data_IF_441336942356
#
_entry.id   IF_441336942356
#
_cell.length_a   1.000
_cell.length_b   1.000
_cell.length_c   1.000
_cell.angle_alpha   90.00
_cell.angle_beta   90.00
_cell.angle_gamma   90.00
#
_symmetry.space_group_name_H-M   'P 1'
#
loop_
_entity.id
_entity.type
_entity.pdbx_description
1 polymer ?
#
# COMPACT_ATOMS: atom_id res chain seq x y z
N UNK A 1 50.81 -1.68 0.23
CA UNK A 1 50.71 -2.74 0.59
C UNK A 1 50.63 -3.49 2.42
N UNK A 2 49.10 -3.58 2.28
CA UNK A 2 48.52 -5.25 2.55
C UNK A 2 48.78 -5.60 3.56
N UNK A 3 48.48 -6.29 4.22
CA UNK A 3 47.25 -7.04 4.97
C UNK A 3 46.19 -6.96 6.14
N UNK A 4 45.31 -6.60 6.03
CA UNK A 4 43.69 -7.73 6.38
C UNK A 4 44.00 -7.86 7.26
N UNK A 5 43.22 -7.71 8.61
CA UNK A 5 43.00 -8.99 9.74
C UNK A 5 41.49 -9.02 9.66
N UNK A 6 41.02 -9.97 9.35
CA UNK A 6 39.67 -10.95 9.44
C UNK A 6 39.47 -11.72 10.61
N UNK A 7 38.49 -11.29 11.40
CA UNK A 7 37.96 -11.57 11.98
C UNK A 7 36.42 -11.20 13.23
N UNK A 8 35.63 -11.99 12.98
CA UNK A 8 35.18 -13.12 13.69
C UNK A 8 33.71 -13.13 13.30
N UNK A 9 33.29 -14.22 12.68
CA UNK A 9 32.46 -15.16 13.01
C UNK A 9 31.48 -14.59 14.17
N UNK A 10 30.23 -14.18 14.09
CA UNK A 10 29.38 -14.91 14.83
C UNK A 10 27.56 -14.74 14.24
N UNK A 11 27.65 -16.31 13.94
CA UNK A 11 26.41 -16.64 13.08
C UNK A 11 25.23 -16.69 14.88
N UNK A 12 24.64 -15.24 14.75
CA UNK A 12 23.65 -15.73 15.90
C UNK A 12 21.97 -16.31 14.81
N UNK A 13 21.71 -17.59 14.44
CA UNK A 13 20.71 -18.11 14.61
C UNK A 13 19.77 -18.22 15.50
N UNK A 14 18.92 -18.46 15.35
CA UNK A 14 17.52 -19.10 16.62
C UNK A 14 17.23 -18.23 17.94
N UNK A 15 15.80 -17.55 17.64
CA UNK A 15 14.91 -18.27 18.18
C UNK A 15 13.39 -17.95 18.26
N UNK A 16 12.83 -18.88 17.52
CA UNK A 16 10.90 -18.52 17.43
C UNK A 16 10.84 -18.36 18.57
N UNK A 17 9.31 -17.80 18.58
CA UNK A 17 8.23 -18.45 19.50
C UNK A 17 7.10 -17.70 18.53
N UNK A 18 6.23 -18.88 17.86
CA UNK A 18 4.42 -18.68 18.43
C UNK A 18 3.75 -17.85 17.50
N UNK A 19 3.34 -17.50 16.30
CA UNK A 19 2.34 -18.47 15.70
C UNK A 19 0.62 -18.21 16.73
N UNK A 20 0.43 -17.20 16.62
CA UNK A 20 -1.20 -16.85 16.61
C UNK A 20 -1.77 -16.70 15.46
N UNK A 21 -2.71 -17.85 14.78
CA UNK A 21 -3.45 -17.56 13.86
C UNK A 21 -3.64 -16.74 12.42
N UNK A 22 -3.30 -17.53 11.21
CA UNK A 22 -3.59 -16.82 10.58
C UNK A 22 -2.29 -16.48 9.28
N UNK A 23 -2.06 -17.13 8.19
CA UNK A 23 -0.99 -16.78 7.56
C UNK A 23 -1.00 -15.44 6.94
N UNK A 24 -0.11 -14.61 7.77
CA UNK A 24 0.45 -12.96 7.41
C UNK A 24 1.28 -12.60 6.37
N UNK A 25 0.57 -13.57 5.19
CA UNK A 25 1.04 -12.91 3.50
C UNK A 25 0.97 -11.28 4.17
N UNK A 26 2.11 -10.61 4.37
CA UNK A 26 1.66 -9.49 4.17
C UNK A 26 1.37 -9.46 3.05
N UNK A 27 0.75 -7.58 2.71
CA UNK A 27 0.32 -7.29 1.30
C UNK A 27 1.02 -6.93 0.27
N UNK A 28 2.46 -7.08 0.86
CA UNK A 28 3.42 -6.23 0.04
C UNK A 28 4.17 -7.41 -0.17
N UNK A 29 3.83 -9.04 -0.27
CA UNK A 29 4.43 -9.94 -1.25
C UNK A 29 3.63 -10.30 -1.72
N UNK A 30 2.21 -9.70 -2.32
CA UNK A 30 1.72 -10.37 -3.54
C UNK A 30 2.04 -9.51 -4.52
N UNK A 31 2.81 -10.29 -5.47
CA UNK A 31 3.53 -10.20 -6.81
C UNK A 31 2.22 -10.10 -7.86
N UNK A 32 1.47 -9.61 -7.52
CA UNK A 32 -0.09 -9.92 -8.26
C UNK A 32 -0.81 -8.74 -9.11
N UNK A 33 -0.99 -8.26 -10.18
CA UNK A 33 -1.90 -6.70 -10.37
C UNK A 33 -3.47 -6.86 -10.90
N UNK A 34 -3.67 -6.16 -10.38
CA UNK A 34 -5.41 -5.91 -10.73
C UNK A 34 -6.02 -6.94 -11.58
N UNK A 35 -4.98 -6.99 -12.87
CA UNK A 35 -5.79 -7.68 -14.69
C UNK A 35 -5.25 -9.51 -13.93
N UNK A 36 -4.57 -9.61 -12.68
CA UNK A 36 -4.78 -11.51 -12.89
C UNK A 36 -5.71 -11.76 -11.79
N UNK A 37 -5.84 -10.86 -10.89
CA UNK A 37 -6.92 -10.80 -10.22
C UNK A 37 -7.95 -11.67 -10.47
N UNK A 38 -8.57 -12.61 -9.75
CA UNK A 38 -9.36 -13.41 -10.38
C UNK A 38 -10.52 -14.17 -9.57
N UNK A 39 -10.82 -13.29 -8.24
CA UNK A 39 -11.97 -13.79 -7.13
C UNK A 39 -11.90 -12.76 -6.14
N UNK A 40 -12.54 -12.42 -5.61
CA UNK A 40 -12.87 -11.94 -4.18
C UNK A 40 -11.56 -11.59 -3.28
N UNK A 41 -10.90 -12.56 -3.23
CA UNK A 41 -9.37 -12.33 -2.33
C UNK A 41 -8.48 -12.04 -3.01
N UNK A 42 -8.40 -11.97 -4.32
CA UNK A 42 -7.20 -11.65 -5.15
C UNK A 42 -7.83 -10.24 -5.37
N UNK A 43 -8.69 -9.74 -5.48
CA UNK A 43 -9.12 -8.30 -5.16
C UNK A 43 -9.12 -7.44 -4.37
N UNK A 44 -8.87 -8.35 -2.67
CA UNK A 44 -8.46 -7.57 -1.78
C UNK A 44 -7.05 -7.72 -1.88
N UNK A 45 -6.47 -8.48 -2.11
CA UNK A 45 -4.46 -8.64 -2.06
C UNK A 45 -4.38 -7.48 -2.88
N UNK A 46 -4.72 -7.08 -4.11
CA UNK A 46 -4.45 -5.86 -5.04
C UNK A 46 -4.70 -5.00 -4.12
N UNK A 47 -5.91 -4.73 -3.73
CA UNK A 47 -6.67 -3.40 -3.21
C UNK A 47 -5.57 -2.88 -1.76
N UNK A 48 -5.61 -3.56 -1.18
CA UNK A 48 -4.50 -3.74 -0.21
C UNK A 48 -3.48 -3.10 -0.15
N UNK A 49 -2.64 -4.09 -1.48
CA UNK A 49 -1.44 -3.35 -1.73
C UNK A 49 -1.39 -2.08 -2.25
N UNK A 50 -2.08 -2.12 -2.85
CA UNK A 50 -1.98 -0.93 -3.87
C UNK A 50 -2.21 0.53 -2.81
N UNK A 51 -3.10 0.32 -1.53
CA UNK A 51 -3.04 0.98 -0.82
C UNK A 51 -1.93 1.36 0.35
N UNK A 52 -1.34 0.16 0.09
CA UNK A 52 -0.22 0.37 1.18
C UNK A 52 1.41 1.32 0.21
N UNK A 53 1.08 1.16 -1.10
CA UNK A 53 2.06 1.62 -1.85
C UNK A 53 1.92 3.07 -2.14
N UNK A 54 0.49 3.55 -2.28
CA UNK A 54 0.30 4.94 -1.76
C UNK A 54 0.55 5.15 -0.77
N UNK A 55 0.63 5.06 0.33
CA UNK A 55 1.04 5.40 1.96
C UNK A 55 2.38 5.59 1.76
N UNK A 56 3.19 4.58 1.45
CA UNK A 56 4.94 4.41 0.86
C UNK A 56 5.26 5.61 0.03
N UNK A 57 4.49 5.87 -0.74
CA UNK A 57 5.14 7.03 -1.61
C UNK A 57 4.76 8.24 -1.09
N UNK A 58 3.88 8.37 -0.24
CA UNK A 58 3.39 9.84 0.50
C UNK A 58 4.60 9.55 1.58
N UNK A 59 4.63 9.11 2.46
CA UNK A 59 5.40 8.45 3.31
C UNK A 59 7.36 9.09 2.76
N UNK A 60 7.68 8.40 1.73
CA UNK A 60 9.01 8.93 1.00
C UNK A 60 9.36 10.15 0.50
N UNK A 61 8.25 10.97 0.10
CA UNK A 61 8.46 12.12 -0.08
C UNK A 61 9.18 13.28 1.42
N UNK A 62 10.22 13.81 0.48
CA UNK A 62 10.74 14.82 0.93
C UNK A 62 11.57 15.97 0.01
N UNK A 63 11.44 16.10 -1.36
CA UNK A 63 11.56 17.42 -1.67
C UNK A 63 10.53 17.20 -3.02
N UNK A 64 10.07 18.17 -3.72
CA UNK A 64 9.92 18.11 -4.90
C UNK A 64 9.71 17.10 -6.09
N UNK A 65 11.41 16.61 -6.28
CA UNK A 65 11.32 15.84 -7.04
C UNK A 65 10.71 14.16 -6.46
N UNK A 66 10.90 14.14 -5.51
CA UNK A 66 10.34 12.77 -4.48
C UNK A 66 8.84 12.71 -4.60
N UNK A 67 7.90 14.21 -4.63
CA UNK A 67 6.64 14.74 -4.90
C UNK A 67 6.31 13.85 -6.02
N UNK A 68 7.15 14.45 -7.22
CA UNK A 68 6.52 14.02 -8.62
C UNK A 68 6.52 12.49 -9.17
N UNK A 69 7.26 12.11 -8.09
CA UNK A 69 7.67 10.44 -8.29
C UNK A 69 6.44 9.37 -7.55
N UNK A 70 6.61 10.37 -6.15
CA UNK A 70 5.11 9.67 -5.13
C UNK A 70 4.01 9.75 -6.21
N UNK A 71 3.48 11.21 -6.53
CA UNK A 71 1.77 11.22 -7.89
C UNK A 71 2.14 10.40 -8.75
N UNK A 72 3.11 10.16 -9.48
CA UNK A 72 2.98 8.88 -10.56
C UNK A 72 2.77 7.68 -9.79
N UNK A 73 3.52 7.14 -8.72
CA UNK A 73 3.19 5.82 -8.18
C UNK A 73 1.84 5.65 -7.83
N UNK A 74 1.01 7.55 -7.49
CA UNK A 74 -0.23 7.22 -6.70
C UNK A 74 -1.27 6.98 -7.77
N UNK A 75 -0.78 7.99 -9.19
CA UNK A 75 -1.71 7.62 -10.44
C UNK A 75 -1.23 5.75 -10.87
N UNK A 76 -0.73 5.29 -10.74
CA UNK A 76 -0.59 4.03 -11.45
C UNK A 76 -0.80 3.17 -10.49
N UNK A 77 -1.01 3.39 -8.86
CA UNK A 77 -1.81 2.64 -8.21
C UNK A 77 -3.18 2.41 -8.42
N UNK A 78 -3.98 4.01 -8.47
CA UNK A 78 -5.31 4.36 -8.83
C UNK A 78 -5.79 3.91 -10.55
N UNK A 79 -4.89 3.49 -11.38
CA UNK A 79 -5.54 2.59 -12.62
C UNK A 79 -5.38 1.07 -12.30
N UNK A 80 -4.55 0.22 -11.26
CA UNK A 80 -4.85 -0.82 -10.99
C UNK A 80 -6.31 -0.88 -9.59
N UNK A 81 -6.08 -0.14 -8.82
CA UNK A 81 -7.62 0.16 -8.17
C UNK A 81 -8.79 0.46 -8.97
N UNK A 82 -9.19 0.81 -10.17
CA UNK A 82 -9.72 1.29 -11.02
C UNK A 82 -10.34 0.08 -11.65
N UNK A 83 -9.41 -1.02 -11.67
CA UNK A 83 -9.60 -2.31 -12.38
C UNK A 83 -10.01 -2.75 -11.44
N UNK A 84 -9.27 -3.00 -10.14
CA UNK A 84 -10.72 -3.82 -9.16
C UNK A 84 -11.72 -3.55 -8.69
N UNK A 85 -11.61 -2.30 -9.07
CA UNK A 85 -12.93 -1.85 -9.01
C UNK A 85 -14.27 -2.01 -9.54
N UNK A 86 -14.01 -2.23 -10.79
CA UNK A 86 -14.71 -2.40 -12.68
C UNK A 86 -15.19 -4.17 -11.97
N UNK A 87 -14.00 -5.02 -11.71
CA UNK A 87 -13.86 -6.30 -11.60
C UNK A 87 -15.05 -6.72 -10.36
N UNK A 88 -14.82 -5.57 -9.03
CA UNK A 88 -15.21 -5.95 -7.67
C UNK A 88 -17.10 -5.57 -8.07
N UNK A 89 -17.10 -4.91 -9.12
CA UNK A 89 -18.83 -4.42 -9.31
C UNK A 89 -19.25 -5.83 -9.52
N UNK A 90 -18.86 -6.21 -10.43
CA UNK A 90 -19.12 -7.77 -10.62
C UNK A 90 -19.91 -8.96 -9.52
N UNK A 91 -19.26 -8.71 -8.48
CA UNK A 91 -19.46 -9.12 -7.03
C UNK A 91 -21.01 -9.15 -6.51
N UNK A 92 -21.66 -10.42 -6.06
CA UNK A 92 -22.48 -9.90 -5.11
C UNK A 92 -22.43 -9.25 -4.00
N UNK A 93 -23.66 -8.79 -3.58
CA UNK A 93 -23.95 -8.37 -2.40
C UNK A 93 -23.02 -8.87 -0.72
N UNK A 94 -23.13 -9.84 -0.82
CA UNK A 94 -22.79 -10.71 0.22
C UNK A 94 -21.57 -10.79 0.14
N UNK A 95 -20.63 -10.80 -1.08
CA UNK A 95 -19.17 -10.78 -1.46
C UNK A 95 -18.46 -9.00 -1.35
N UNK A 96 -19.34 -8.56 -1.91
CA UNK A 96 -19.04 -6.92 -1.13
C UNK A 96 -19.21 -6.47 0.20
N UNK A 97 -19.84 -7.28 0.82
CA UNK A 97 -19.99 -6.82 1.77
C UNK A 97 -18.95 -7.69 3.19
N UNK A 98 -18.69 -9.42 2.64
CA UNK A 98 -17.36 -9.80 3.19
C UNK A 98 -16.15 -9.03 2.61
N UNK A 99 -15.83 -8.41 1.54
CA UNK A 99 -14.99 -7.75 1.25
C UNK A 99 -14.98 -6.43 1.88
N UNK A 100 -15.98 -5.35 2.15
CA UNK A 100 -15.74 -4.31 3.38
C UNK A 100 -15.46 -4.56 4.85
N UNK A 101 -15.50 -5.43 4.89
CA UNK A 101 -15.76 -6.38 6.28
C UNK A 101 -14.14 -6.89 6.69
N UNK A 102 -13.50 -7.17 5.44
CA UNK A 102 -12.30 -7.48 5.46
C UNK A 102 -11.29 -6.43 5.88
N UNK A 103 -11.50 -5.33 4.96
CA UNK A 103 -10.62 -4.36 4.62
C UNK A 103 -11.02 -2.86 6.19
N UNK A 104 -12.03 -3.56 6.56
CA UNK A 104 -12.13 -2.24 7.46
C UNK A 104 -11.36 -2.03 8.73
N UNK A 105 -10.27 -2.98 9.02
CA UNK A 105 -9.33 -2.72 9.97
C UNK A 105 -7.59 -2.42 9.13
N UNK A 106 -7.26 -2.80 8.41
CA UNK A 106 -5.80 -2.84 7.33
C UNK A 106 -6.43 -1.13 6.76
N UNK A 107 -7.32 -0.90 6.26
CA UNK A 107 -7.63 0.05 5.77
C UNK A 107 -7.41 1.59 6.99
N UNK A 108 -7.66 1.13 7.64
CA UNK A 108 -8.18 2.39 8.93
C UNK A 108 -6.59 2.80 9.44
N UNK A 109 -5.65 1.85 9.38
CA UNK A 109 -4.38 1.82 9.67
C UNK A 109 -4.00 2.98 8.65
N UNK A 110 -3.56 2.10 7.44
CA UNK A 110 -3.14 2.93 5.77
C UNK A 110 -3.63 4.24 6.16
N UNK A 111 -5.37 4.33 6.03
CA UNK A 111 -5.49 5.60 5.95
C UNK A 111 -4.77 6.74 7.36
N UNK A 112 -4.93 6.16 8.38
CA UNK A 112 -3.95 6.83 9.70
C UNK A 112 -2.47 7.34 9.31
N UNK A 113 -1.73 6.07 8.47
CA UNK A 113 -0.44 6.43 8.28
C UNK A 113 -0.61 7.55 6.91
N UNK A 114 -1.75 7.17 5.91
CA UNK A 114 -1.94 8.31 5.31
C UNK A 114 -1.58 9.55 5.42
N UNK A 115 -2.93 9.76 6.34
CA UNK A 115 -3.21 11.10 7.00
C UNK A 115 -1.79 11.63 8.08
N UNK A 116 -0.90 11.19 8.60
CA UNK A 116 -0.08 11.08 9.38
C UNK A 116 1.37 11.79 8.12
N UNK A 117 1.64 11.12 7.44
CA UNK A 117 2.29 11.61 6.48
C UNK A 117 1.65 13.48 5.42
N UNK A 118 0.91 13.03 5.45
CA UNK A 118 -0.04 14.15 4.48
C UNK A 118 0.55 15.65 5.49
N UNK A 119 0.24 15.32 6.51
CA UNK A 119 -0.02 16.24 7.66
C UNK A 119 1.84 16.59 8.23
N UNK A 120 2.30 15.81 8.19
CA UNK A 120 4.02 16.13 7.79
C UNK A 120 4.17 16.80 6.61
N UNK A 121 3.87 16.54 5.69
CA UNK A 121 4.03 17.04 4.26
C UNK A 121 3.80 18.22 3.87
N UNK A 122 2.52 18.74 4.64
CA UNK A 122 2.05 20.00 4.65
C UNK A 122 2.74 20.97 5.79
N UNK A 123 3.34 20.48 7.01
CA UNK A 123 4.08 21.57 7.32
C UNK A 123 5.51 21.51 7.19
N UNK A 124 6.27 20.84 6.15
CA UNK A 124 7.45 21.13 5.58
C UNK A 124 7.01 21.55 4.38
N UNK A 125 6.50 21.28 3.22
CA UNK A 125 6.44 22.06 1.85
C UNK A 125 5.36 22.00 1.42
N UNK A 126 4.33 22.89 1.76
CA UNK A 126 3.06 23.03 1.06
C UNK A 126 2.47 23.20 -0.39
N UNK A 127 3.50 23.19 -1.61
CA UNK A 127 3.26 23.42 -2.63
C UNK A 127 3.80 21.67 -3.36
N UNK A 128 4.24 20.78 -2.60
CA UNK A 128 3.99 19.29 -3.13
C UNK A 128 2.48 18.88 -2.29
N UNK A 129 2.14 19.20 -1.17
CA UNK A 129 0.93 18.79 -0.75
C UNK A 129 0.05 18.54 -2.07
N UNK A 130 0.10 20.21 -2.66
CA UNK A 130 -1.36 20.51 -3.81
C UNK A 130 -0.69 19.17 -4.97
N UNK A 131 0.48 18.84 -5.38
CA UNK A 131 0.16 17.92 -6.20
C UNK A 131 0.39 16.19 -5.91
N UNK A 132 0.60 16.27 -4.72
CA UNK A 132 0.41 14.75 -4.14
C UNK A 132 -1.31 14.68 -3.94
N UNK A 133 -1.90 15.89 -3.50
CA UNK A 133 -3.58 15.93 -3.73
C UNK A 133 -4.12 15.79 -5.09
N UNK A 134 -3.68 16.48 -5.89
CA UNK A 134 -4.17 16.38 -7.56
C UNK A 134 -4.11 14.67 -7.82
N UNK A 135 -2.74 14.27 -7.35
CA UNK A 135 -3.13 12.63 -7.76
C UNK A 135 -3.60 11.74 -6.52
N UNK A 136 -4.15 11.74 -5.58
CA UNK A 136 -5.04 11.72 -4.63
C UNK A 136 -6.62 11.27 -5.02
N UNK A 137 -6.74 12.78 -5.51
CA UNK A 137 -8.40 12.86 -6.32
C UNK A 137 -8.46 12.11 -7.38
N UNK A 138 -7.23 11.66 -8.15
CA UNK A 138 -7.69 10.50 -9.26
C UNK A 138 -8.16 9.31 -8.69
N UNK A 139 -7.90 8.80 -7.07
CA UNK A 139 -8.57 7.52 -6.63
C UNK A 139 -9.55 7.67 -7.11
N UNK A 140 -10.03 6.10 -7.47
CA UNK A 140 -11.49 5.46 -7.90
C UNK A 140 -12.40 6.27 -6.25
N UNK A 141 -13.49 6.69 -6.42
CA UNK A 141 -14.32 6.25 -5.16
C UNK A 141 -14.57 4.84 -4.56
N UNK A 142 -14.58 4.75 -3.35
CA UNK A 142 -14.71 3.62 -2.74
C UNK A 142 -16.60 3.48 -3.16
N UNK A 143 -16.56 2.00 -4.25
CA UNK A 143 -17.90 1.42 -5.09
C UNK A 143 -18.60 2.28 -3.83
N UNK A 144 -19.18 3.12 -3.87
CA UNK A 144 -20.81 3.61 -3.70
C UNK A 144 -21.83 2.78 -4.11
N UNK A 145 -22.75 2.26 -3.10
CA UNK A 145 -24.21 1.62 -3.32
C UNK A 145 -24.66 2.34 -4.47
#
# INVERSE_FOLDING_TARGET
MTFIIRSSLAAIFMTMLVACGGGNDSPADIDMTAEQANGPKDYIAVYEKQLLIIAEAVESVADEESAQKAAAIIRDASSELEIVATKADGMSQMEKARFAMSYATNLADTQMRLMEAMTKLASTDPETVQLISDAMDELPSPVEE
#
